data_IF_666449115145
#
_entry.id   IF_666449115145
#
_cell.length_a   1.000
_cell.length_b   1.000
_cell.length_c   1.000
_cell.angle_alpha   90.00
_cell.angle_beta   90.00
_cell.angle_gamma   90.00
#
_symmetry.space_group_name_H-M   'P 1'
#
loop_
_entity.id
_entity.type
_entity.pdbx_description
1 polymer ?
#
# COMPACT_ATOMS: atom_id res chain seq x y z
N UNK A 1 22.68 11.66 7.27
CA UNK A 1 22.52 10.56 8.39
C UNK A 1 21.77 9.07 7.95
N UNK A 2 22.21 8.21 8.08
CA UNK A 2 21.90 6.90 7.55
C UNK A 2 21.13 6.39 8.90
N UNK A 3 19.61 6.53 8.84
CA UNK A 3 18.78 5.64 10.10
C UNK A 3 18.21 3.57 9.64
N UNK A 4 18.37 3.22 10.32
CA UNK A 4 17.86 1.95 10.35
C UNK A 4 16.73 1.59 11.10
N UNK A 5 15.58 1.06 10.58
CA UNK A 5 14.45 0.84 10.68
C UNK A 5 13.98 -0.93 10.90
N UNK A 6 13.34 -1.57 11.12
CA UNK A 6 13.03 -2.33 11.47
C UNK A 6 11.59 -2.81 10.82
N UNK A 7 11.09 -4.07 9.63
CA UNK A 7 10.11 -4.20 8.96
C UNK A 7 10.20 -5.07 8.96
N UNK A 8 8.58 -6.00 8.80
CA UNK A 8 8.06 -6.83 8.64
C UNK A 8 6.71 -7.21 7.35
N UNK A 9 6.67 -7.59 6.49
CA UNK A 9 6.01 -7.75 5.61
C UNK A 9 4.36 -8.67 6.12
N UNK A 10 3.29 -7.95 6.30
CA UNK A 10 1.90 -8.33 6.49
C UNK A 10 1.11 -8.04 5.30
N UNK A 11 0.57 -9.35 5.12
CA UNK A 11 -0.33 -9.15 3.62
C UNK A 11 -1.81 -9.60 4.18
N UNK A 12 -2.61 -7.93 4.63
CA UNK A 12 -3.77 -7.83 4.75
C UNK A 12 -4.13 -7.47 3.78
N UNK A 13 -5.54 -7.20 3.18
CA UNK A 13 -6.61 -6.73 2.56
C UNK A 13 -6.85 -5.51 3.31
N UNK A 14 -6.69 -4.16 3.26
CA UNK A 14 -6.92 -3.19 3.59
C UNK A 14 -8.13 -2.40 3.35
N UNK A 15 -8.83 -1.53 3.97
CA UNK A 15 -9.58 -0.70 3.61
C UNK A 15 -9.03 0.60 2.99
N UNK A 16 -9.20 1.04 1.65
CA UNK A 16 -9.05 2.09 1.23
C UNK A 16 -9.11 3.02 1.80
N UNK A 17 -7.81 4.30 2.25
CA UNK A 17 -7.58 5.15 3.34
C UNK A 17 -8.84 6.59 3.18
N UNK A 18 -9.41 6.67 3.45
CA UNK A 18 -10.96 7.44 3.19
C UNK A 18 -10.37 9.05 2.72
N UNK A 19 -9.50 9.08 2.23
CA UNK A 19 -9.10 10.57 1.47
C UNK A 19 -8.55 10.08 -0.09
N UNK A 20 -8.93 9.10 -0.61
CA UNK A 20 -7.92 9.48 -1.92
C UNK A 20 -9.08 9.89 -3.23
N UNK A 21 -8.90 10.99 -3.05
CA UNK A 21 -9.74 11.89 -3.99
C UNK A 21 -9.21 11.17 -5.64
N UNK A 22 -10.40 9.93 -6.08
CA UNK A 22 -9.78 8.73 -6.81
C UNK A 22 -10.24 9.61 -8.55
N UNK A 23 -10.35 10.72 -8.74
CA UNK A 23 -10.53 11.44 -9.96
C UNK A 23 -9.89 12.74 -10.01
N UNK A 24 -9.37 13.29 -10.77
CA UNK A 24 -9.10 14.77 -11.32
C UNK A 24 -10.20 15.19 -11.64
N UNK A 25 -11.22 16.53 -10.79
CA UNK A 25 -11.80 16.89 -10.68
C UNK A 25 -11.43 18.38 -12.02
N UNK A 26 -11.24 17.50 -13.57
CA UNK A 26 -11.71 18.46 -14.83
C UNK A 26 -12.04 18.25 -15.85
N UNK A 27 -13.89 18.28 -15.50
CA UNK A 27 -14.62 18.76 -16.12
C UNK A 27 -15.73 19.75 -15.64
N UNK A 28 -15.06 20.87 -16.06
CA UNK A 28 -16.11 22.41 -15.98
C UNK A 28 -17.25 22.13 -17.54
N UNK A 29 -18.17 21.53 -17.57
CA UNK A 29 -18.94 21.82 -18.28
C UNK A 29 -20.07 22.75 -17.84
N UNK A 30 -20.01 24.24 -18.56
CA UNK A 30 -20.82 24.91 -18.33
C UNK A 30 -22.37 24.72 -17.83
N UNK A 31 -23.04 25.23 -16.91
CA UNK A 31 -24.41 24.81 -16.70
C UNK A 31 -25.50 25.97 -17.49
N UNK A 32 -25.61 24.92 -18.61
CA UNK A 32 -26.63 25.37 -19.37
C UNK A 32 -28.05 24.94 -18.59
N UNK A 33 -28.97 25.78 -18.55
CA UNK A 33 -30.22 25.05 -18.33
C UNK A 33 -31.24 24.76 -19.02
N UNK A 34 -32.49 23.62 -18.49
CA UNK A 34 -33.39 23.51 -19.59
C UNK A 34 -34.04 22.59 -18.79
N UNK A 35 -35.76 22.62 -19.00
CA UNK A 35 -36.11 22.75 -17.38
C UNK A 35 -37.21 21.38 -17.57
N UNK A 36 -37.70 20.79 -16.42
CA UNK A 36 -38.52 19.80 -16.14
C UNK A 36 -39.90 19.10 -16.70
N UNK A 37 -40.14 17.79 -17.72
CA UNK A 37 -41.32 17.10 -17.86
C UNK A 37 -40.93 15.86 -17.40
N UNK A 38 -41.80 15.12 -16.51
CA UNK A 38 -41.66 13.59 -15.82
C UNK A 38 -42.43 12.77 -16.53
N UNK A 39 -41.51 11.82 -17.54
CA UNK A 39 -41.26 10.65 -18.03
C UNK A 39 -41.31 9.36 -16.96
N UNK A 40 -42.33 8.41 -16.43
CA UNK A 40 -42.15 7.18 -15.69
C UNK A 40 -41.55 6.13 -17.14
N UNK A 41 -40.29 5.44 -16.04
CA UNK A 41 -39.76 4.71 -17.12
C UNK A 41 -40.11 3.35 -16.90
N UNK A 42 -40.30 2.62 -18.45
CA UNK A 42 -40.59 0.96 -18.32
C UNK A 42 -39.93 0.30 -17.82
N UNK A 43 -40.76 -1.38 -17.26
CA UNK A 43 -39.91 -2.41 -16.61
C UNK A 43 -38.52 -2.96 -17.09
N UNK A 44 -37.82 -2.89 -16.47
CA UNK A 44 -36.49 -3.62 -16.59
C UNK A 44 -35.97 -4.90 -16.69
N UNK A 45 -35.56 -5.91 -17.78
CA UNK A 45 -35.30 -6.76 -17.94
C UNK A 45 -34.69 -7.32 -17.19
N UNK A 46 -35.27 -8.45 -16.40
CA UNK A 46 -34.48 -9.54 -15.61
C UNK A 46 -32.63 -9.74 -15.77
N UNK A 47 -31.86 -9.40 -14.66
CA UNK A 47 -30.19 -9.60 -14.44
C UNK A 47 -29.93 -11.46 -14.89
N UNK A 48 -29.12 -11.78 -15.47
CA UNK A 48 -28.80 -13.16 -15.22
C UNK A 48 -28.22 -13.15 -14.48
N UNK A 49 -28.83 -13.97 -13.34
CA UNK A 49 -27.58 -14.63 -11.84
C UNK A 49 -26.39 -14.78 -12.00
N UNK A 50 -25.33 -14.40 -12.73
CA UNK A 50 -23.90 -15.08 -12.63
C UNK A 50 -23.74 -15.71 -11.03
N UNK A 51 -23.45 -16.36 -10.93
CA UNK A 51 -23.16 -16.89 -9.26
C UNK A 51 -21.66 -16.89 -9.45
N UNK A 52 -21.29 -15.92 -9.20
CA UNK A 52 -20.05 -15.05 -8.85
C UNK A 52 -19.07 -16.17 -7.90
N UNK A 53 -18.53 -17.54 -8.15
CA UNK A 53 -17.63 -17.58 -6.98
C UNK A 53 -16.78 -16.57 -6.71
N UNK A 54 -17.16 -16.10 -5.33
CA UNK A 54 -16.36 -15.41 -4.46
C UNK A 54 -14.92 -16.32 -4.45
N UNK A 55 -14.23 -16.94 -4.87
CA UNK A 55 -12.96 -17.12 -4.56
C UNK A 55 -12.35 -15.89 -3.44
N UNK A 56 -11.92 -16.26 -2.07
CA UNK A 56 -11.31 -15.47 -1.30
C UNK A 56 -10.09 -15.08 -1.84
N UNK A 57 -9.67 -13.64 -2.05
CA UNK A 57 -8.56 -12.95 -2.43
C UNK A 57 -7.36 -13.78 -1.58
N UNK A 58 -6.08 -14.11 -2.27
CA UNK A 58 -5.18 -14.23 -1.53
C UNK A 58 -3.80 -13.71 -2.04
N UNK A 59 -2.97 -13.41 -1.25
CA UNK A 59 -1.70 -13.06 -1.62
C UNK A 59 -0.59 -13.63 -0.59
N UNK A 60 0.11 -14.51 -1.93
CA UNK A 60 1.10 -15.04 -1.56
C UNK A 60 2.66 -14.25 -1.20
N UNK A 61 3.49 -14.08 -0.37
CA UNK A 61 5.25 -13.63 -0.36
C UNK A 61 6.00 -14.51 -0.88
N UNK A 62 6.83 -13.94 -2.09
CA UNK A 62 7.64 -14.65 -2.44
C UNK A 62 9.19 -14.88 -1.67
N UNK A 63 9.72 -15.80 -2.25
CA UNK A 63 11.00 -16.18 -1.03
C UNK A 63 10.64 -15.81 0.15
N UNK A 64 10.06 -16.37 0.43
CA UNK A 64 8.95 -16.31 2.56
C UNK A 64 10.14 -16.74 3.08
N UNK A 65 10.78 -17.84 2.71
CA UNK A 65 12.35 -18.07 3.19
C UNK A 65 13.40 -17.18 3.91
N UNK A 66 13.52 -16.18 2.80
CA UNK A 66 14.56 -15.51 2.66
C UNK A 66 13.87 -14.01 4.17
N UNK A 67 12.66 -13.69 3.87
CA UNK A 67 12.14 -13.09 4.84
C UNK A 67 12.55 -13.60 5.97
N UNK A 68 11.79 -14.63 6.29
CA UNK A 68 11.60 -15.42 7.87
C UNK A 68 13.32 -15.48 8.34
N UNK A 69 14.30 -15.58 7.47
CA UNK A 69 15.49 -15.41 8.02
C UNK A 69 16.14 -14.19 8.24
N UNK A 70 15.67 -13.15 7.70
CA UNK A 70 15.96 -11.84 7.86
C UNK A 70 15.18 -11.51 8.91
N UNK A 71 13.59 -11.88 9.53
CA UNK A 71 12.89 -12.10 10.06
C UNK A 71 13.20 -12.21 11.75
N UNK A 72 14.18 -13.76 11.47
CA UNK A 72 14.88 -14.51 12.85
C UNK A 72 15.89 -13.46 13.60
N UNK A 73 16.87 -12.27 12.94
CA UNK A 73 17.52 -11.70 13.56
C UNK A 73 17.66 -10.40 13.47
N UNK A 74 16.03 -9.76 13.22
CA UNK A 74 15.78 -8.54 13.28
C UNK A 74 16.12 -7.95 11.62
N UNK A 75 14.80 -8.07 10.87
CA UNK A 75 15.10 -7.30 9.41
C UNK A 75 15.29 -5.43 9.82
N UNK A 76 16.37 -5.03 9.32
CA UNK A 76 16.24 -3.70 9.46
C UNK A 76 17.02 -3.04 8.01
N UNK A 77 15.94 -2.21 7.66
CA UNK A 77 16.19 -1.53 6.33
C UNK A 77 16.45 -0.27 6.41
N UNK A 78 17.82 0.13 5.85
CA UNK A 78 17.97 1.47 5.28
C UNK A 78 17.13 2.74 5.06
N UNK A 79 16.87 3.84 5.44
CA UNK A 79 16.00 5.13 5.05
C UNK A 79 17.24 5.95 4.62
N UNK A 80 17.10 6.61 3.82
CA UNK A 80 17.90 8.17 3.36
C UNK A 80 16.88 9.17 2.53
N UNK A 81 17.22 10.59 3.42
CA UNK A 81 16.82 11.76 2.30
C UNK A 81 16.52 11.36 0.26
N UNK A 82 17.34 10.52 0.14
CA UNK A 82 17.15 10.48 -1.67
C UNK A 82 16.46 8.99 -1.63
N UNK A 83 15.75 8.72 -0.90
CA UNK A 83 15.20 7.58 -0.99
C UNK A 83 16.14 5.96 -0.78
N UNK A 84 15.50 5.23 -0.27
CA UNK A 84 16.43 3.63 -0.79
C UNK A 84 15.52 2.70 -0.59
N UNK A 85 15.60 1.81 -1.60
CA UNK A 85 14.83 0.73 -1.86
C UNK A 85 15.24 -0.41 -0.99
N UNK A 86 13.87 -1.21 -0.65
CA UNK A 86 13.87 -2.22 0.49
C UNK A 86 14.50 -3.62 -0.01
N UNK A 87 15.74 -4.47 1.25
CA UNK A 87 15.88 -5.47 0.88
C UNK A 87 15.97 -5.89 2.12
N UNK A 88 15.09 -7.44 2.24
CA UNK A 88 14.59 -7.99 0.88
C UNK A 88 13.87 -7.79 -0.02
N UNK A 89 13.92 -7.90 -1.58
CA UNK A 89 12.88 -6.87 -2.14
C UNK A 89 11.19 -7.98 -1.97
N UNK A 90 10.21 -7.16 -2.02
CA UNK A 90 9.30 -7.06 -1.41
C UNK A 90 8.42 -7.92 -2.81
N UNK A 91 7.87 -8.91 -3.01
CA UNK A 91 7.42 -9.60 -4.49
C UNK A 91 6.12 -10.50 -3.68
N UNK A 92 4.95 -10.43 -4.60
CA UNK A 92 3.81 -10.76 -3.90
C UNK A 92 3.44 -11.73 -5.26
N UNK A 93 2.23 -12.90 -4.66
CA UNK A 93 1.37 -13.51 -5.93
C UNK A 93 0.17 -13.34 -5.44
N UNK A 94 -0.79 -12.65 -6.44
CA UNK A 94 -2.39 -12.68 -6.33
C UNK A 94 -3.27 -13.55 -6.57
N UNK A 95 -4.40 -14.30 -5.87
CA UNK A 95 -5.06 -14.98 -6.87
C UNK A 95 -6.27 -14.75 -6.34
N UNK A 96 -7.51 -15.05 -6.68
CA UNK A 96 -8.33 -15.05 -6.21
C UNK A 96 -9.48 -13.61 -6.90
N UNK A 97 -8.29 -12.61 -7.32
CA UNK A 97 -9.22 -11.57 -7.69
C UNK A 97 -10.31 -11.81 -8.86
N UNK A 98 -11.67 -11.09 -9.09
CA UNK A 98 -11.92 -10.97 -9.83
C UNK A 98 -11.35 -10.92 -11.49
N UNK A 99 -11.20 -11.18 -12.55
CA UNK A 99 -10.64 -11.39 -13.31
C UNK A 99 -10.89 -9.72 -13.92
N UNK A 100 -12.23 -9.48 -14.44
CA UNK A 100 -12.67 -8.44 -15.27
C UNK A 100 -12.95 -7.30 -14.26
N UNK A 101 -12.46 -7.15 -13.22
CA UNK A 101 -12.83 -5.74 -11.84
C UNK A 101 -11.14 -5.18 -12.14
N UNK A 102 -11.18 -3.62 -12.25
CA UNK A 102 -10.04 -3.10 -11.82
C UNK A 102 -9.43 -2.63 -10.82
N UNK A 103 -8.24 -2.99 -9.99
CA UNK A 103 -7.73 -2.97 -9.11
C UNK A 103 -6.46 -1.77 -8.74
N UNK A 104 -6.83 -1.17 -7.72
CA UNK A 104 -5.39 -0.15 -7.38
C UNK A 104 -4.36 -1.33 -6.68
N UNK A 105 -3.25 -1.22 -6.39
CA UNK A 105 -2.42 -1.60 -5.54
C UNK A 105 -1.76 -1.31 -5.23
N UNK A 106 -1.42 -0.76 -3.55
CA UNK A 106 -0.48 0.51 -3.25
C UNK A 106 0.12 -0.34 -1.62
N UNK A 107 0.96 0.13 -1.66
CA UNK A 107 2.22 -0.40 -0.15
C UNK A 107 2.17 0.40 0.70
N UNK A 108 1.83 0.15 1.77
CA UNK A 108 2.34 1.18 2.90
C UNK A 108 2.71 0.41 4.18
N UNK A 109 3.30 1.31 5.10
CA UNK A 109 4.23 1.22 5.77
C UNK A 109 4.03 1.96 7.59
N UNK A 110 3.21 0.99 7.96
CA UNK A 110 2.52 1.64 9.28
C UNK A 110 3.59 1.21 10.70
N UNK A 111 3.72 1.95 11.54
CA UNK A 111 4.48 1.79 12.75
C UNK A 111 3.83 0.41 13.47
N UNK A 112 4.40 -0.41 13.90
CA UNK A 112 4.28 -1.23 14.61
C UNK A 112 3.81 -1.35 16.01
N UNK A 113 4.45 0.07 16.85
CA UNK A 113 4.06 0.45 18.06
C UNK A 113 4.42 1.89 17.99
N UNK A 114 4.00 2.98 18.95
CA UNK A 114 4.35 4.14 19.56
C UNK A 114 5.26 4.57 20.56
N UNK A 115 6.31 3.41 20.21
CA UNK A 115 7.56 3.77 21.10
C UNK A 115 9.05 4.14 19.97
N UNK A 116 9.58 5.43 20.93
CA UNK A 116 10.93 5.36 20.15
C UNK A 116 12.21 4.72 20.86
N UNK A 117 12.82 4.17 20.13
CA UNK A 117 13.97 3.36 20.22
C UNK A 117 14.95 4.13 20.10
N UNK A 118 16.16 3.47 20.94
CA UNK A 118 17.74 3.86 21.05
C UNK A 118 18.28 2.43 20.63
N UNK A 119 19.67 2.71 19.74
CA UNK A 119 20.85 1.39 19.89
C UNK A 119 21.54 1.66 20.97
N UNK A 120 21.86 1.29 22.03
CA UNK A 120 23.13 1.26 23.01
C UNK A 120 23.52 0.02 23.42
N UNK A 121 24.75 -0.67 23.13
CA UNK A 121 25.68 -1.40 23.79
C UNK A 121 25.11 -3.20 23.25
N UNK A 122 24.76 -2.94 21.89
CA UNK A 122 23.96 -4.08 20.62
C UNK A 122 22.63 -3.61 21.35
N UNK A 123 22.14 -3.58 21.88
CA UNK A 123 20.79 -3.41 22.33
C UNK A 123 19.39 -2.59 21.97
N UNK A 124 18.61 -2.72 21.92
CA UNK A 124 17.73 -1.86 21.26
C UNK A 124 16.80 -1.56 22.54
N UNK A 125 16.74 -0.10 23.13
CA UNK A 125 15.88 0.39 24.02
C UNK A 125 14.83 1.32 23.93
N UNK A 126 13.83 1.05 24.71
CA UNK A 126 12.71 2.21 24.43
C UNK A 126 13.04 3.39 25.26
N UNK A 127 13.08 5.15 24.74
CA UNK A 127 13.51 6.01 25.47
C UNK A 127 12.81 6.79 25.21
N UNK A 128 11.08 6.22 24.79
CA UNK A 128 10.20 7.59 24.97
C UNK A 128 9.04 6.84 23.92
N UNK A 129 8.28 8.01 24.20
CA UNK A 129 6.94 8.25 23.13
C UNK A 129 7.54 8.42 21.93
N UNK A 130 6.91 8.35 20.93
CA UNK A 130 7.27 8.23 19.61
C UNK A 130 6.50 9.43 18.93
N UNK A 131 7.36 10.40 18.08
CA UNK A 131 6.89 11.58 17.69
C UNK A 131 5.66 11.78 17.13
N UNK A 132 4.55 13.35 16.69
CA UNK A 132 3.58 12.46 15.30
C UNK A 132 3.95 11.66 14.19
N UNK A 133 2.88 11.03 13.98
CA UNK A 133 3.62 10.44 12.78
C UNK A 133 3.58 11.37 11.41
N UNK A 134 4.27 11.14 10.40
CA UNK A 134 4.02 11.77 9.02
C UNK A 134 3.26 11.31 8.48
N UNK A 135 2.65 12.49 7.51
CA UNK A 135 1.48 12.50 6.61
C UNK A 135 1.70 10.83 5.95
N UNK A 136 0.84 9.79 6.07
CA UNK A 136 0.75 8.67 5.71
C UNK A 136 0.97 8.58 4.17
N UNK A 137 2.35 8.43 3.66
CA UNK A 137 2.66 7.89 2.40
C UNK A 137 2.59 7.06 2.04
N UNK A 138 1.81 6.31 0.85
CA UNK A 138 1.53 4.82 0.36
C UNK A 138 2.47 5.01 -1.11
N UNK A 139 2.83 3.66 -1.45
CA UNK A 139 3.45 3.95 -2.66
C UNK A 139 2.27 3.05 -3.57
N UNK A 140 2.07 3.61 -4.65
CA UNK A 140 0.73 2.96 -5.74
C UNK A 140 1.67 2.30 -6.71
N UNK A 141 1.76 1.59 -6.71
CA UNK A 141 2.29 0.20 -8.16
C UNK A 141 2.02 0.77 -9.27
N UNK A 142 3.10 0.84 -9.96
CA UNK A 142 2.71 1.88 -11.55
C UNK A 142 1.83 1.11 -12.51
N UNK A 143 1.44 -0.42 -12.35
CA UNK A 143 0.97 -0.48 -13.54
C UNK A 143 -1.03 -0.27 -13.11
N UNK A 144 -0.84 -0.10 -11.92
CA UNK A 144 -2.49 0.32 -11.55
C UNK A 144 -3.08 1.93 -11.63
N UNK A 145 -4.41 2.05 -12.62
CA UNK A 145 -5.02 0.58 -12.27
C UNK A 145 -5.17 0.03 -13.41
N UNK A 146 -5.22 -1.68 -12.71
CA UNK A 146 -4.89 -2.70 -13.99
C UNK A 146 -6.07 -4.13 -13.41
N UNK A 147 -6.28 -4.76 -14.21
CA UNK A 147 -7.44 -5.76 -14.12
C UNK A 147 -6.87 -6.96 -13.36
N UNK A 148 -8.14 -7.88 -12.26
CA UNK A 148 -7.89 -8.79 -11.61
C UNK A 148 -7.19 -9.86 -12.65
N UNK A 149 -7.20 -9.96 -13.78
CA UNK A 149 -6.72 -10.73 -14.88
C UNK A 149 -5.11 -10.33 -14.71
N UNK A 150 -4.75 -9.39 -15.18
CA UNK A 150 -3.68 -8.83 -15.04
C UNK A 150 -2.38 -8.80 -13.68
N UNK A 151 -3.48 -8.65 -12.57
CA UNK A 151 -2.66 -9.09 -11.47
C UNK A 151 -2.36 -10.59 -11.02
N UNK A 152 -2.98 -10.69 -11.49
CA UNK A 152 -2.77 -12.97 -11.08
C UNK A 152 -2.51 -12.92 -12.55
N UNK A 153 -1.74 -12.79 -13.43
CA UNK A 153 -0.83 -12.70 -14.51
C UNK A 153 0.42 -13.44 -14.30
N UNK A 154 1.05 -12.65 -12.95
CA UNK A 154 2.53 -13.14 -12.90
C UNK A 154 2.65 -12.44 -11.39
N UNK A 155 4.43 -12.77 -10.46
CA UNK A 155 4.33 -11.95 -9.66
C UNK A 155 4.57 -10.30 -9.59
N UNK A 156 4.31 -9.99 -8.60
CA UNK A 156 3.90 -8.83 -8.79
C UNK A 156 4.98 -7.80 -7.55
N UNK A 157 6.13 -6.91 -8.23
CA UNK A 157 6.81 -6.56 -7.55
C UNK A 157 6.95 -5.31 -7.16
N UNK A 158 7.47 -4.40 -6.13
CA UNK A 158 7.73 -3.47 -5.10
C UNK A 158 9.01 -2.76 -5.28
N UNK A 159 10.10 -3.40 -6.23
CA UNK A 159 10.97 -3.22 -6.48
C UNK A 159 11.72 -1.10 -6.19
N UNK A 160 10.36 -1.13 -6.74
CA UNK A 160 10.82 0.66 -7.17
C UNK A 160 10.29 1.46 -5.88
N UNK A 161 9.46 0.63 -4.81
CA UNK A 161 9.38 1.85 -3.65
C UNK A 161 10.81 2.14 -2.80
N UNK A 162 10.84 3.17 -2.95
CA UNK A 162 11.94 3.74 -1.67
C UNK A 162 11.08 4.45 -0.31
N UNK A 163 12.00 3.79 0.49
CA UNK A 163 11.89 4.38 1.81
C UNK A 163 13.06 5.60 2.24
N UNK A 164 12.27 6.61 2.86
CA UNK A 164 12.71 8.34 3.23
C UNK A 164 12.42 8.68 4.09
N UNK A 165 13.33 9.47 5.47
CA UNK A 165 13.43 10.01 6.05
C UNK A 165 12.93 11.48 5.86
N UNK A 166 13.04 11.94 5.05
CA UNK A 166 12.81 13.63 4.25
C UNK A 166 11.14 13.63 4.14
N UNK A 167 10.36 14.00 5.77
CA UNK A 167 8.71 14.33 5.98
C UNK A 167 8.39 15.55 5.07
N UNK A 168 9.53 16.36 4.04
CA UNK A 168 9.01 17.11 2.94
C UNK A 168 9.35 16.47 1.98
N UNK A 169 9.27 15.46 1.23
CA UNK A 169 9.66 14.86 0.11
C UNK A 169 8.66 14.88 -0.88
N UNK A 170 9.07 15.42 -2.17
CA UNK A 170 8.14 15.96 -3.02
C UNK A 170 7.55 14.54 -4.07
N UNK A 171 8.52 13.62 -4.30
CA UNK A 171 8.51 12.45 -4.99
C UNK A 171 7.53 11.35 -4.76
N UNK A 172 6.81 11.21 -3.34
CA UNK A 172 6.04 10.48 -3.49
C UNK A 172 6.56 9.08 -2.46
N UNK A 173 7.71 9.43 -2.27
CA UNK A 173 8.92 7.99 -1.75
C UNK A 173 7.80 7.98 -0.06
N UNK A 174 8.20 6.80 0.23
CA UNK A 174 7.41 6.16 1.52
C UNK A 174 7.75 6.87 2.72
N UNK A 175 7.28 7.54 3.29
CA UNK A 175 8.30 8.63 4.57
C UNK A 175 7.84 7.71 5.34
N UNK A 176 9.09 7.26 5.96
CA UNK A 176 9.16 6.07 7.80
C UNK A 176 10.30 7.46 8.48
N UNK A 177 9.76 7.63 9.94
CA UNK A 177 10.40 7.76 10.79
C UNK A 177 11.30 6.79 11.23
N UNK A 178 12.47 6.92 11.47
CA UNK A 178 13.90 6.29 11.77
C UNK A 178 13.23 5.71 13.54
N UNK A 179 14.15 5.08 14.00
CA UNK A 179 13.86 4.59 15.51
C UNK A 179 13.06 3.97 15.88
N UNK A 180 11.71 3.45 15.39
CA UNK A 180 10.94 2.93 15.41
C UNK A 180 10.69 1.40 14.68
N UNK A 181 9.93 0.59 14.73
CA UNK A 181 9.38 -0.64 14.49
C UNK A 181 8.22 -0.46 13.39
N UNK A 182 8.25 -1.67 12.46
CA UNK A 182 7.19 -0.83 11.22
C UNK A 182 6.92 -2.42 11.01
N UNK A 183 5.58 -2.72 10.54
CA UNK A 183 4.52 -3.47 9.30
C UNK A 183 4.22 -3.28 8.19
N UNK A 184 4.55 -3.77 7.19
CA UNK A 184 3.94 -3.59 5.52
C UNK A 184 2.63 -4.31 5.36
N UNK A 185 1.96 -3.89 5.10
CA UNK A 185 0.60 -3.72 4.81
C UNK A 185 0.13 -4.31 3.52
#
# INVERSE_FOLDING_TARGET
>A
EMLSVEMYPNLALGEPPAHMPLYPSSYDIAAGAMPSHPLAPPPAPSKPTCKGQQDSVKMELENGSLWKHFCSVGTEMIITKKGRRMFPQLRVKLSGLNPALRYILLLDVVAVDTSRYRFQGDTWQVVGGAEARLPDRVFIHPDSPATGAHWQSRSISFHRAKLTNNTLDTQGYVSIVGERKYDSE
#
